data_IF_518965658693
#
_entry.id   IF_518965658693
#
_cell.length_a   1.000
_cell.length_b   1.000
_cell.length_c   1.000
_cell.angle_alpha   90.00
_cell.angle_beta   90.00
_cell.angle_gamma   90.00
#
_symmetry.space_group_name_H-M   'P 1'
#
loop_
_entity.id
_entity.type
_entity.pdbx_description
1 polymer ?
#
# COMPACT_ATOMS: atom_id res chain seq x y z
N UNK A 1 22.66 12.37 -16.42
CA UNK A 1 22.85 12.73 -14.99
C UNK A 1 21.57 12.75 -14.44
N UNK A 2 21.11 13.68 -15.09
CA UNK A 2 19.93 14.82 -14.02
C UNK A 2 18.32 14.01 -14.38
N UNK A 3 18.50 13.62 -16.01
CA UNK A 3 17.19 13.03 -16.34
C UNK A 3 16.80 11.43 -15.39
N UNK A 4 17.92 10.48 -15.31
CA UNK A 4 17.87 9.76 -14.47
C UNK A 4 17.33 9.52 -13.12
N UNK A 5 18.09 10.50 -12.47
CA UNK A 5 17.50 11.08 -10.83
C UNK A 5 15.96 11.67 -10.81
N UNK A 6 15.90 12.26 -11.69
CA UNK A 6 14.42 12.83 -11.75
C UNK A 6 12.88 11.74 -12.34
N UNK A 7 13.78 10.70 -12.91
CA UNK A 7 12.74 9.15 -13.38
C UNK A 7 12.99 8.22 -11.67
N UNK A 8 14.15 8.57 -11.03
CA UNK A 8 13.75 7.92 -9.61
C UNK A 8 12.79 8.59 -9.09
N UNK A 9 12.94 10.02 -9.05
CA UNK A 9 11.62 10.59 -8.21
C UNK A 9 10.15 10.05 -8.47
N UNK A 10 10.46 10.52 -10.24
CA UNK A 10 8.63 9.79 -10.80
C UNK A 10 8.34 8.67 -10.72
N UNK A 11 9.29 7.50 -9.77
CA UNK A 11 8.64 6.30 -9.66
C UNK A 11 8.90 5.98 -8.26
N UNK A 12 9.26 6.71 -7.13
CA UNK A 12 9.00 6.76 -5.57
C UNK A 12 7.26 7.25 -5.79
N UNK A 13 7.08 9.01 -6.15
CA UNK A 13 5.77 9.51 -6.45
C UNK A 13 4.97 8.73 -6.58
N UNK A 14 5.04 8.29 -7.68
CA UNK A 14 3.97 7.24 -8.51
C UNK A 14 3.78 5.63 -7.63
N UNK A 15 4.62 5.12 -6.88
CA UNK A 15 4.66 4.30 -6.03
C UNK A 15 3.56 4.67 -5.08
N UNK A 16 3.50 5.73 -3.94
CA UNK A 16 3.48 6.41 -2.77
C UNK A 16 2.01 6.47 -3.45
N UNK A 17 1.45 7.35 -4.69
CA UNK A 17 0.59 7.69 -5.15
C UNK A 17 -0.77 6.29 -5.05
N UNK A 18 0.12 5.22 -6.16
CA UNK A 18 -0.42 4.47 -6.39
C UNK A 18 -1.02 3.43 -4.64
N UNK A 19 -0.64 3.47 -3.80
CA UNK A 19 -0.41 2.55 -2.22
C UNK A 19 -1.65 3.66 -1.80
N UNK A 20 -1.54 5.22 -1.48
CA UNK A 20 -2.60 5.85 -1.19
C UNK A 20 -4.01 6.10 -2.17
N UNK A 21 -3.92 5.40 -3.15
CA UNK A 21 -5.25 5.47 -3.97
C UNK A 21 -6.06 4.00 -3.67
N UNK A 22 -5.06 2.83 -3.34
CA UNK A 22 -5.23 1.70 -3.11
C UNK A 22 -5.87 1.39 -1.62
N UNK A 23 -5.30 2.17 -0.68
CA UNK A 23 -5.71 2.20 0.39
C UNK A 23 -7.20 3.04 0.80
N UNK A 24 -7.07 4.19 0.24
CA UNK A 24 -8.54 5.03 -0.03
C UNK A 24 -9.59 4.23 -0.37
N UNK A 25 -9.17 3.40 -1.52
CA UNK A 25 -10.01 2.89 -1.88
C UNK A 25 -10.35 1.67 -1.16
N UNK A 26 -9.81 1.05 -0.20
CA UNK A 26 -9.97 -0.01 0.39
C UNK A 26 -10.78 0.43 1.83
N UNK A 27 -10.49 2.14 2.39
CA UNK A 27 -11.48 2.46 2.98
C UNK A 27 -12.76 2.57 2.35
N UNK A 28 -12.47 3.17 1.45
CA UNK A 28 -13.89 4.01 0.76
C UNK A 28 -15.13 2.63 1.02
N UNK A 29 -14.62 1.36 0.38
CA UNK A 29 -15.19 -0.09 0.41
C UNK A 29 -15.64 -0.46 1.98
N UNK A 30 -14.60 -0.19 2.88
CA UNK A 30 -15.29 -0.47 4.06
C UNK A 30 -16.55 0.99 4.71
N UNK A 31 -15.88 1.58 4.70
CA UNK A 31 -16.99 3.08 5.52
C UNK A 31 -17.90 3.19 4.60
N UNK A 32 -18.30 3.49 3.12
CA UNK A 32 -19.25 3.63 2.23
C UNK A 32 -19.61 2.86 1.91
N UNK A 33 -19.38 1.79 1.00
CA UNK A 33 -19.71 0.76 -0.07
C UNK A 33 -20.92 -0.18 1.29
N UNK A 34 -20.16 -0.58 2.28
CA UNK A 34 -20.59 -1.37 3.34
C UNK A 34 -21.85 -1.29 4.30
N UNK A 35 -21.79 0.09 4.44
CA UNK A 35 -22.72 1.02 5.36
C UNK A 35 -23.56 1.50 4.47
N UNK A 36 -23.61 1.53 2.88
CA UNK A 36 -24.93 1.92 2.32
C UNK A 36 -26.01 1.11 2.36
N UNK A 37 -27.48 2.25 2.80
CA UNK A 37 -28.43 1.55 3.42
C UNK A 37 -29.32 2.44 2.23
N UNK A 38 -29.05 2.91 0.84
CA UNK A 38 -29.80 3.08 -0.04
C UNK A 38 -29.30 3.36 -1.35
N UNK A 39 -29.81 3.07 -2.20
CA UNK A 39 -29.80 3.20 -3.84
C UNK A 39 -28.72 4.13 -3.97
N UNK A 40 -29.34 5.15 -4.12
CA UNK A 40 -28.36 6.75 -4.02
C UNK A 40 -27.00 6.90 -3.73
N UNK A 41 -26.98 6.56 -1.66
CA UNK A 41 -25.86 5.90 -1.34
C UNK A 41 -24.76 4.87 -1.68
N UNK A 42 -25.51 3.63 -2.35
CA UNK A 42 -24.80 2.76 -3.28
C UNK A 42 -24.32 3.17 -4.37
N UNK A 43 -24.51 3.81 -4.99
CA UNK A 43 -24.25 4.72 -6.75
C UNK A 43 -23.37 5.34 -6.12
N UNK A 44 -23.35 6.46 -5.18
CA UNK A 44 -22.20 7.58 -4.79
C UNK A 44 -20.76 6.83 -4.45
N UNK A 45 -20.50 5.75 -3.21
CA UNK A 45 -19.81 4.93 -2.75
C UNK A 45 -19.07 4.07 -3.77
N UNK A 46 -19.85 3.66 -4.52
CA UNK A 46 -19.30 2.94 -5.78
C UNK A 46 -18.97 4.14 -7.13
N UNK A 47 -19.18 5.07 -7.42
CA UNK A 47 -18.70 6.04 -7.76
C UNK A 47 -17.25 6.52 -7.54
N UNK A 48 -17.20 6.76 -5.61
CA UNK A 48 -15.63 6.89 -4.83
C UNK A 48 -14.88 6.12 -5.59
N UNK A 49 -14.87 4.47 -5.55
CA UNK A 49 -14.55 3.45 -5.66
C UNK A 49 -14.18 3.32 -6.77
N UNK A 50 -14.66 3.92 -8.25
CA UNK A 50 -14.35 3.77 -9.47
C UNK A 50 -13.59 4.83 -9.75
N UNK A 51 -13.76 6.12 -9.30
CA UNK A 51 -12.69 7.21 -9.08
C UNK A 51 -11.12 6.84 -8.86
N UNK A 52 -11.57 6.57 -7.31
CA UNK A 52 -10.40 5.68 -6.80
C UNK A 52 -9.32 4.43 -7.86
N UNK A 53 -9.89 3.92 -8.72
CA UNK A 53 -9.55 2.71 -9.31
C UNK A 53 -8.78 3.24 -10.41
N UNK A 54 -9.69 4.54 -11.17
CA UNK A 54 -8.83 5.09 -11.91
C UNK A 54 -7.56 6.45 -11.81
N UNK A 55 -7.63 6.27 -10.60
CA UNK A 55 -6.32 7.26 -10.35
C UNK A 55 -5.39 6.13 -9.48
N UNK A 56 -5.55 5.10 -9.61
CA UNK A 56 -4.39 3.74 -9.17
C UNK A 56 -3.99 3.17 -10.83
N UNK A 57 -4.82 3.63 -11.61
CA UNK A 57 -4.30 3.32 -12.91
C UNK A 57 -3.61 4.00 -13.82
N UNK A 58 -3.71 5.53 -12.91
CA UNK A 58 -3.26 6.91 -13.62
C UNK A 58 -1.52 6.29 -13.31
N UNK A 59 -1.56 6.52 -12.05
CA UNK A 59 -0.11 6.22 -11.10
C UNK A 59 0.73 5.12 -11.73
N UNK A 60 -0.30 3.81 -12.14
CA UNK A 60 0.74 2.60 -12.67
C UNK A 60 1.08 3.34 -14.33
N UNK A 61 0.38 3.86 -14.88
CA UNK A 61 0.86 4.58 -16.19
C UNK A 61 1.68 5.16 -16.64
N UNK A 62 2.10 6.21 -15.16
CA UNK A 62 3.35 6.85 -14.83
C UNK A 62 4.24 6.22 -14.72
N UNK A 63 4.11 5.73 -13.93
CA UNK A 63 5.12 4.36 -13.46
C UNK A 63 5.47 3.73 -14.13
N UNK A 64 4.93 2.58 -15.09
CA UNK A 64 5.38 2.06 -16.31
C UNK A 64 6.42 3.32 -17.13
N UNK A 65 5.90 4.35 -17.30
CA UNK A 65 6.79 5.43 -18.59
C UNK A 65 7.79 5.51 -17.96
N UNK A 66 8.04 5.82 -16.45
CA UNK A 66 9.27 6.24 -15.64
C UNK A 66 10.09 5.40 -15.86
N UNK A 67 9.45 4.21 -15.55
CA UNK A 67 10.14 2.62 -15.67
C UNK A 67 10.81 2.33 -17.26
N UNK A 68 10.05 2.75 -18.07
CA UNK A 68 10.59 2.78 -19.68
C UNK A 68 11.89 3.54 -20.06
N UNK A 69 11.36 4.56 -19.03
CA UNK A 69 12.49 5.51 -19.34
C UNK A 69 14.05 5.44 -18.80
N UNK A 70 13.74 4.88 -17.36
CA UNK A 70 15.07 4.68 -17.00
C UNK A 70 15.45 2.80 -17.67
N UNK A 71 14.80 2.35 -18.14
CA UNK A 71 15.45 1.02 -19.29
C UNK A 71 15.86 1.65 -20.19
N UNK A 72 15.65 2.54 -20.75
CA UNK A 72 16.90 3.32 -22.26
C UNK A 72 17.69 3.88 -21.48
N UNK A 73 17.72 4.68 -20.86
CA UNK A 73 19.02 5.43 -20.28
C UNK A 73 19.85 4.63 -20.14
N UNK A 74 19.98 3.29 -19.43
CA UNK A 74 20.75 2.26 -18.80
C UNK A 74 22.12 2.86 -18.07
N UNK A 75 21.77 4.10 -17.03
CA UNK A 75 22.33 4.82 -16.40
C UNK A 75 22.81 3.82 -14.87
N UNK A 76 21.27 3.01 -14.42
CA UNK A 76 21.15 2.11 -13.39
C UNK A 76 20.67 0.63 -13.57
N UNK A 77 21.35 -0.52 -14.11
CA UNK A 77 20.71 -1.29 -14.27
C UNK A 77 20.23 -2.18 -12.88
N UNK A 78 21.14 -2.29 -12.08
CA UNK A 78 20.61 -2.57 -10.91
C UNK A 78 19.59 -2.14 -10.10
N UNK A 79 19.14 -0.96 -9.97
CA UNK A 79 18.09 -0.29 -9.83
C UNK A 79 16.73 -0.48 -10.57
N UNK A 80 17.02 -0.33 -11.52
CA UNK A 80 16.12 -0.65 -12.38
C UNK A 80 15.56 -2.36 -12.72
N UNK A 81 16.43 -3.32 -11.97
CA UNK A 81 16.07 -4.68 -11.85
C UNK A 81 15.19 -4.98 -10.46
N UNK A 82 14.91 -3.92 -9.34
CA UNK A 82 14.13 -4.05 -8.37
C UNK A 82 12.87 -3.50 -8.57
N UNK A 83 12.68 -2.84 -9.74
CA UNK A 83 11.44 -2.07 -10.44
C UNK A 83 10.44 -3.90 -11.01
N UNK A 84 9.35 -4.39 -10.29
CA UNK A 84 8.53 -4.86 -11.57
C UNK A 84 7.70 -4.33 -12.34
N UNK A 85 6.98 -4.78 -12.63
CA UNK A 85 5.52 -4.76 -13.39
C UNK A 85 4.77 -4.79 -12.19
N UNK A 86 3.49 -4.09 -12.49
CA UNK A 86 2.55 -3.71 -12.08
C UNK A 86 1.06 -4.40 -12.83
N UNK A 87 1.15 -5.40 -12.99
CA UNK A 87 -0.35 -6.14 -13.13
C UNK A 87 -2.10 -5.20 -12.65
N UNK A 88 -2.70 -5.79 -13.86
CA UNK A 88 -4.01 -5.23 -13.36
C UNK A 88 -4.80 -6.07 -11.83
N UNK A 89 -4.74 -7.54 -11.84
CA UNK A 89 -3.85 -8.43 -10.55
C UNK A 89 -4.04 -7.29 -9.04
N UNK A 90 -2.55 -7.02 -9.30
CA UNK A 90 -1.88 -6.23 -8.42
C UNK A 90 -2.81 -4.98 -8.07
N UNK A 91 -3.83 -4.52 -8.99
CA UNK A 91 -4.95 -3.64 -8.26
C UNK A 91 -5.76 -3.35 -8.03
N UNK A 92 -5.75 -4.94 -7.52
CA UNK A 92 -7.84 -5.70 -7.14
C UNK A 92 -6.69 -5.96 -5.61
N UNK A 93 -7.62 -4.42 -5.57
CA UNK A 93 -7.92 -4.72 -3.44
C UNK A 93 -8.98 -5.41 -3.08
N UNK A 94 -8.20 -6.90 -2.95
CA UNK A 94 -9.43 -7.84 -2.29
C UNK A 94 -9.88 -6.86 -1.03
N UNK A 95 -11.19 -6.79 -1.04
CA UNK A 95 -11.63 -5.65 -0.07
C UNK A 95 -11.27 -7.07 1.92
N UNK A 96 -10.92 -8.00 1.76
CA UNK A 96 -10.27 -8.59 2.12
C UNK A 96 -8.95 -8.84 2.76
N UNK A 97 -8.26 -7.63 2.06
CA UNK A 97 -6.56 -7.39 2.50
C UNK A 97 -6.55 -6.60 3.72
N UNK A 98 -7.55 -5.55 4.06
CA UNK A 98 -7.67 -4.68 4.85
C UNK A 98 -8.81 -5.11 6.02
N UNK A 99 -9.08 -6.04 5.82
CA UNK A 99 -9.54 -6.77 7.01
C UNK A 99 -9.13 -7.51 8.43
N UNK A 100 -8.42 -6.65 9.08
CA UNK A 100 -7.46 -7.38 10.65
C UNK A 100 -8.08 -8.40 11.08
N UNK A 101 -9.57 -8.93 11.17
CA UNK A 101 -10.01 -9.90 11.52
C UNK A 101 -10.10 -11.36 10.58
N UNK A 102 -9.70 -10.92 8.93
CA UNK A 102 -9.86 -12.48 8.67
C UNK A 102 -8.48 -13.47 8.90
N UNK A 103 -8.47 -14.77 9.69
CA UNK A 103 -7.75 -15.33 10.45
C UNK A 103 -7.42 -16.21 8.58
N UNK A 104 -5.63 -16.34 8.56
CA UNK A 104 -5.33 -16.93 7.34
C UNK A 104 -4.63 -15.75 6.40
N UNK A 105 -4.64 -14.11 6.63
CA UNK A 105 -3.82 -13.74 5.84
C UNK A 105 -2.14 -13.58 5.49
N UNK A 106 -1.38 -14.74 6.10
CA UNK A 106 -0.24 -14.65 5.61
C UNK A 106 -0.49 -15.33 4.61
N UNK A 107 -1.46 -16.35 3.54
CA UNK A 107 -0.87 -16.72 2.73
C UNK A 107 -1.34 -15.82 1.36
N UNK A 108 -1.88 -14.80 1.28
CA UNK A 108 -2.12 -13.43 0.14
C UNK A 108 -0.77 -13.02 0.29
N UNK A 109 0.32 -13.23 -0.83
CA UNK A 109 1.19 -12.47 -1.48
C UNK A 109 0.57 -10.93 -1.59
N UNK A 110 0.66 -10.04 -0.99
CA UNK A 110 0.98 -8.51 -1.13
C UNK A 110 1.69 -8.75 -2.64
N UNK A 111 1.23 -7.71 -3.27
CA UNK A 111 1.91 -6.92 -4.15
C UNK A 111 3.56 -6.18 -3.56
N UNK A 112 4.65 -6.34 -4.94
CA UNK A 112 5.72 -5.85 -4.18
C UNK A 112 6.04 -4.50 -3.97
N UNK A 113 5.22 -4.07 -4.30
CA UNK A 113 5.37 -2.52 -3.99
C UNK A 113 4.48 -2.12 -2.59
N UNK A 114 4.22 -3.22 -2.18
CA UNK A 114 3.61 -3.17 -0.59
C UNK A 114 4.90 -3.56 0.61
N UNK A 115 5.89 -3.96 0.03
CA UNK A 115 7.13 -4.11 0.76
C UNK A 115 8.20 -2.63 0.90
N UNK A 116 8.00 -2.33 1.94
CA UNK A 116 8.58 -1.50 2.17
C UNK A 116 10.54 -1.76 2.70
N UNK A 117 11.15 -1.85 1.50
CA UNK A 117 12.32 -1.97 2.09
C UNK A 117 12.48 -3.37 1.98
N UNK A 118 13.35 -4.04 0.79
CA UNK A 118 14.57 -5.56 1.65
C UNK A 118 15.11 -4.64 2.28
N UNK A 119 15.70 -4.56 3.11
CA UNK A 119 16.36 -4.13 4.17
C UNK A 119 17.96 -5.26 3.26
N UNK A 120 18.20 -4.88 2.63
CA UNK A 120 20.04 -5.23 2.26
C UNK A 120 20.43 -4.91 3.98
N UNK A 121 20.83 -5.90 4.48
CA UNK A 121 21.00 -6.58 5.61
C UNK A 121 22.78 -5.74 6.18
N UNK A 122 22.37 -4.44 6.62
CA UNK A 122 22.88 -3.48 6.97
C UNK A 122 22.24 -2.81 8.66
N UNK A 123 22.54 -3.74 9.55
CA UNK A 123 22.68 -3.44 10.92
C UNK A 123 21.77 -1.92 11.14
N UNK A 124 20.96 -1.73 10.52
CA UNK A 124 19.91 -0.75 10.96
C UNK A 124 18.56 -0.80 11.75
N UNK A 125 18.90 -0.53 12.96
CA UNK A 125 17.80 -0.54 13.84
C UNK A 125 16.30 -1.14 13.69
N UNK A 126 15.98 -1.83 13.77
CA UNK A 126 14.80 -2.45 13.20
C UNK A 126 14.06 -1.92 14.72
N UNK A 127 12.66 -1.56 14.04
CA UNK A 127 11.80 -1.00 15.21
C UNK A 127 11.86 -1.89 16.43
N UNK A 128 11.91 -1.92 17.55
CA UNK A 128 12.06 -2.68 18.53
C UNK A 128 10.29 -2.72 18.71
N UNK A 129 9.40 -3.95 18.71
CA UNK A 129 8.26 -4.19 19.27
C UNK A 129 8.05 -3.18 20.72
N UNK A 130 7.24 -2.24 20.41
CA UNK A 130 6.69 -1.93 21.77
C UNK A 130 5.74 -2.79 22.39
N UNK A 131 6.64 -3.86 23.27
CA UNK A 131 5.78 -4.32 23.97
C UNK A 131 5.17 -3.60 25.32
N UNK A 132 3.73 -3.88 25.00
CA UNK A 132 2.81 -3.33 26.03
C UNK A 132 2.99 -4.28 27.44
N UNK A 133 3.81 -3.90 28.35
CA UNK A 133 3.55 -4.02 29.74
C UNK A 133 2.11 -4.26 30.37
N UNK A 134 1.76 -5.08 29.93
CA UNK A 134 0.36 -5.72 31.02
C UNK A 134 0.94 -5.20 32.26
N UNK A 135 0.40 -4.04 32.94
CA UNK A 135 0.55 -3.86 34.26
C UNK A 135 -0.52 -4.56 35.28
N UNK A 136 -0.03 -5.45 35.85
CA UNK A 136 -1.15 -6.49 36.42
C UNK A 136 -1.91 -5.39 37.74
N UNK A 137 -2.96 -5.17 37.57
CA UNK A 137 -3.40 -4.05 38.94
C UNK A 137 -3.98 -5.14 39.63
N UNK A 138 -2.88 -6.07 40.21
CA UNK A 138 -3.57 -6.84 41.40
C UNK A 138 -4.03 -6.45 42.27
N UNK A 139 -5.28 -6.90 42.30
CA UNK A 139 -6.58 -6.59 43.18
C UNK A 139 -5.73 -7.30 44.77
N UNK A 140 -5.58 -6.21 45.71
CA UNK A 140 -5.59 -6.54 46.46
C UNK A 140 -6.05 -5.45 47.68
N UNK A 141 -7.59 -6.41 48.13
CA UNK A 141 -8.18 -6.26 49.68
C UNK A 141 -6.82 -5.62 50.79
N UNK A 142 -7.46 -4.65 51.44
CA UNK A 142 -6.97 -4.87 52.83
C UNK A 142 -6.92 -3.09 53.12
N UNK A 143 -8.41 -2.91 53.97
CA UNK A 143 -8.35 -2.45 55.37
C UNK A 143 -7.97 -0.71 55.36
N UNK A 144 -8.94 0.01 55.40
CA UNK A 144 -9.24 0.89 56.74
C UNK A 144 -11.24 1.54 56.31
#
# INVERSE_FOLDING_TARGET
MVEAELRKGQVADTLEGLRLSLGEKSLCFRTQVRNANSQRMTHRAWDNVHKLDAEARKCRATYRQARGALQCLSIDPEYVATLHDITDDDLKVAGDLTDERRFGQRSDALPWFWRFGDAVDSGGLRMQECTYSYWPCAVRLILL
#
